data_IF_174017326141
#
_entry.id   IF_174017326141
#
_cell.length_a   1.000
_cell.length_b   1.000
_cell.length_c   1.000
_cell.angle_alpha   90.00
_cell.angle_beta   90.00
_cell.angle_gamma   90.00
#
_symmetry.space_group_name_H-M   'P 1'
#
loop_
_entity.id
_entity.type
_entity.pdbx_description
1 polymer ?
#
# COMPACT_ATOMS: atom_id res chain seq x y z
N UNK A 1 -45.90 19.67 0.20
CA UNK A 1 -44.91 19.95 -0.25
C UNK A 1 -44.02 18.97 0.59
N UNK A 2 -43.37 18.12 0.90
CA UNK A 2 -42.45 17.49 2.26
C UNK A 2 -41.35 17.67 1.80
N UNK A 3 -40.23 18.27 2.59
CA UNK A 3 -38.81 18.65 2.53
C UNK A 3 -38.08 17.06 2.29
N UNK A 4 -37.28 16.80 1.40
CA UNK A 4 -36.33 16.17 1.06
C UNK A 4 -35.13 16.07 1.64
N UNK A 5 -34.96 15.31 2.60
CA UNK A 5 -34.13 15.30 4.06
C UNK A 5 -32.67 14.97 2.86
N UNK A 6 -31.58 15.92 3.09
CA UNK A 6 -30.28 15.57 2.45
C UNK A 6 -29.65 14.99 2.88
N UNK A 7 -29.25 13.77 1.95
CA UNK A 7 -28.51 12.55 2.35
C UNK A 7 -27.26 12.92 3.49
N UNK A 8 -26.81 12.13 4.94
CA UNK A 8 -26.40 12.32 5.68
C UNK A 8 -24.42 12.23 5.12
N UNK A 9 -24.19 13.68 5.26
CA UNK A 9 -23.01 13.99 4.30
C UNK A 9 -21.66 13.16 4.82
N UNK A 10 -21.36 12.04 4.06
CA UNK A 10 -20.24 11.11 3.60
C UNK A 10 -19.04 11.96 3.75
N UNK A 11 -18.40 12.09 4.68
CA UNK A 11 -16.93 12.24 5.08
C UNK A 11 -17.01 13.77 5.04
N UNK A 12 -15.88 14.26 6.07
CA UNK A 12 -15.45 15.37 5.91
C UNK A 12 -14.45 15.79 5.37
N UNK A 13 -14.49 16.45 4.83
CA UNK A 13 -12.94 17.37 4.20
C UNK A 13 -12.10 17.60 4.98
N UNK A 14 -10.87 17.03 5.40
CA UNK A 14 -9.88 17.07 6.34
C UNK A 14 -8.97 17.95 6.07
N UNK A 15 -8.48 19.41 6.39
CA UNK A 15 -7.69 20.10 6.03
C UNK A 15 -6.14 19.93 6.36
N UNK A 16 -5.71 18.50 5.03
CA UNK A 16 -4.96 18.24 4.67
C UNK A 16 -3.50 19.42 4.64
N UNK A 17 -2.22 19.60 5.06
CA UNK A 17 -1.49 20.60 4.68
C UNK A 17 -0.87 19.78 3.29
N UNK A 18 -0.40 20.88 2.60
CA UNK A 18 0.54 20.47 1.19
C UNK A 18 1.86 20.02 1.84
N UNK A 19 2.17 18.72 1.43
CA UNK A 19 2.80 17.94 2.08
C UNK A 19 2.78 16.82 3.05
N UNK A 20 1.06 16.60 3.60
CA UNK A 20 0.89 15.78 4.11
C UNK A 20 0.42 14.52 3.22
N UNK A 21 1.34 13.43 3.29
CA UNK A 21 1.09 12.19 2.06
C UNK A 21 -0.54 11.14 2.54
N UNK A 22 -1.04 11.76 1.34
CA UNK A 22 -2.32 11.04 1.69
C UNK A 22 -2.21 8.95 0.67
N UNK A 23 -2.37 8.39 1.47
CA UNK A 23 -2.58 7.01 0.81
C UNK A 23 -3.65 7.00 -0.30
N UNK A 24 -3.55 6.54 -1.34
CA UNK A 24 -5.39 6.23 -1.99
C UNK A 24 -5.39 4.26 -1.96
N UNK A 25 -6.47 4.25 -1.98
CA UNK A 25 -7.35 2.96 -2.08
C UNK A 25 -7.12 2.35 -3.39
N UNK A 26 -6.30 1.06 -3.47
CA UNK A 26 -5.89 0.43 -4.65
C UNK A 26 -7.50 -0.23 -5.47
N UNK A 27 -8.32 -0.34 -4.68
CA UNK A 27 -9.50 -0.71 -5.39
C UNK A 27 -10.15 -0.15 -6.04
N UNK A 28 -10.21 1.53 -5.37
CA UNK A 28 -11.27 2.49 -5.92
C UNK A 28 -10.44 3.94 -6.39
N UNK A 29 -9.20 3.65 -5.90
CA UNK A 29 -8.49 5.03 -6.33
C UNK A 29 -9.04 6.18 -5.94
N UNK A 30 -9.67 6.54 -4.46
CA UNK A 30 -9.98 7.42 -4.19
C UNK A 30 -9.08 7.68 -2.37
N UNK A 31 -9.47 8.93 -1.99
CA UNK A 31 -8.35 8.96 -0.75
C UNK A 31 -8.87 8.40 0.46
N UNK A 32 -8.47 7.62 1.20
CA UNK A 32 -8.34 7.01 2.49
C UNK A 32 -8.53 7.87 3.75
N UNK A 33 -9.98 7.60 3.81
CA UNK A 33 -10.23 8.61 5.50
C UNK A 33 -10.48 7.88 6.58
N UNK A 34 -10.29 6.08 6.15
CA UNK A 34 -10.40 5.30 7.44
C UNK A 34 -9.94 4.19 6.71
N UNK A 35 -9.02 3.45 7.40
CA UNK A 35 -8.47 2.40 6.61
C UNK A 35 -9.21 1.12 7.43
N UNK A 36 -9.38 0.20 5.90
CA UNK A 36 -9.75 -1.10 6.45
C UNK A 36 -8.44 -1.75 6.49
N UNK A 37 -7.98 -2.36 7.47
CA UNK A 37 -7.12 -3.56 7.46
C UNK A 37 -7.40 -4.81 7.37
N UNK A 38 -7.15 -5.62 6.88
CA UNK A 38 -7.43 -7.20 6.36
C UNK A 38 -6.19 -7.82 7.10
N UNK A 39 -7.05 -8.69 7.86
CA UNK A 39 -6.08 -10.39 8.96
C UNK A 39 -6.50 -11.33 8.00
N UNK A 40 -5.11 -11.85 7.76
CA UNK A 40 -4.18 -12.26 8.21
C UNK A 40 -3.16 -11.30 7.38
N UNK A 41 -2.99 -11.01 5.99
CA UNK A 41 -1.85 -10.52 5.23
C UNK A 41 -1.83 -9.06 5.43
N UNK A 42 -2.43 -8.60 6.36
CA UNK A 42 -2.62 -7.09 7.08
C UNK A 42 -2.08 -6.13 5.69
N UNK A 43 -3.13 -6.44 4.80
CA UNK A 43 -3.22 -5.17 3.72
C UNK A 43 -4.11 -4.45 3.83
N UNK A 44 -4.32 -3.19 3.65
CA UNK A 44 -5.02 -1.86 3.79
C UNK A 44 -5.45 -1.17 2.70
N UNK A 45 -6.66 -1.09 3.12
CA UNK A 45 -7.77 -0.03 1.49
C UNK A 45 -8.63 0.73 2.36
N UNK A 46 -9.24 1.36 1.85
CA UNK A 46 -10.34 2.34 2.18
C UNK A 46 -11.75 1.18 2.98
N UNK A 47 -12.13 1.61 4.24
CA UNK A 47 -13.36 0.99 5.03
C UNK A 47 -14.13 0.96 4.44
N UNK A 48 -14.65 1.40 3.49
CA UNK A 48 -15.79 1.17 2.21
C UNK A 48 -15.91 -0.40 1.26
N UNK A 49 -14.34 0.06 0.78
CA UNK A 49 -13.94 -1.45 0.15
C UNK A 49 -13.99 -2.69 0.86
N UNK A 50 -13.44 -2.67 1.84
CA UNK A 50 -12.96 -3.71 2.93
C UNK A 50 -14.43 -4.36 3.50
N UNK A 51 -15.75 -3.40 3.36
CA UNK A 51 -17.06 -3.93 4.28
C UNK A 51 -17.23 -5.24 3.50
N UNK A 52 -17.46 -5.29 2.54
CA UNK A 52 -18.02 -6.73 1.48
C UNK A 52 -16.90 -7.80 1.08
N UNK A 53 -15.42 -7.17 1.84
CA UNK A 53 -14.91 -8.15 1.18
C UNK A 53 -14.58 -9.37 1.86
N UNK A 54 -14.49 -10.55 1.44
CA UNK A 54 -13.89 -11.96 1.82
C UNK A 54 -12.45 -12.38 1.38
N UNK A 55 -12.04 -11.62 0.23
CA UNK A 55 -10.40 -12.01 0.23
C UNK A 55 -10.44 -10.88 -0.04
N UNK A 56 -8.66 -11.11 0.23
CA UNK A 56 -7.89 -9.71 0.03
C UNK A 56 -7.90 -9.59 -1.56
N UNK A 57 -8.06 -8.40 -1.85
CA UNK A 57 -7.65 -7.73 -3.45
C UNK A 57 -6.22 -8.28 -3.91
N UNK A 58 -5.58 -8.35 -2.64
CA UNK A 58 -4.19 -7.94 -3.14
C UNK A 58 -3.56 -9.40 -3.88
N UNK A 59 -3.70 -10.35 -2.59
CA UNK A 59 -2.90 -11.26 -2.50
C UNK A 59 -3.90 -12.80 -2.10
N UNK A 60 -5.15 -12.46 -2.54
CA UNK A 60 -6.41 -13.78 -2.41
C UNK A 60 -6.37 -14.52 -1.52
N UNK A 61 -5.65 -14.16 -0.33
CA UNK A 61 -5.87 -14.66 0.91
C UNK A 61 -7.52 -14.56 1.57
N UNK A 62 -7.89 -15.30 2.37
CA UNK A 62 -9.00 -15.31 3.19
C UNK A 62 -8.85 -14.27 4.40
N UNK A 63 -10.08 -13.42 4.31
CA UNK A 63 -9.71 -12.40 5.44
C UNK A 63 -10.74 -12.98 6.78
N UNK A 64 -9.84 -13.20 7.36
CA UNK A 64 -10.67 -13.26 9.00
C UNK A 64 -11.01 -12.61 9.57
N UNK A 65 -10.89 -11.33 9.22
CA UNK A 65 -10.85 -10.20 10.34
C UNK A 65 -10.85 -8.79 9.72
N UNK A 66 -11.47 -7.88 9.33
CA UNK A 66 -11.17 -6.23 9.23
C UNK A 66 -11.28 -5.50 10.68
N UNK A 67 -9.95 -4.66 10.85
CA UNK A 67 -9.61 -3.67 11.53
C UNK A 67 -9.74 -2.43 11.11
N UNK A 68 -11.12 -1.53 11.70
CA UNK A 68 -11.19 -0.12 11.34
C UNK A 68 -9.55 0.41 11.65
N UNK A 69 -9.11 1.76 11.39
CA UNK A 69 -8.17 1.93 11.35
C UNK A 69 -8.14 3.26 11.01
N UNK A 70 -8.67 4.28 12.16
CA UNK A 70 -9.08 6.08 11.73
C UNK A 70 -7.77 6.38 10.94
N UNK A 71 -7.92 7.36 10.72
CA UNK A 71 -6.66 8.00 10.10
C UNK A 71 -5.68 8.97 10.95
N UNK A 72 -6.50 9.40 12.29
CA UNK A 72 -5.51 9.94 12.88
C UNK A 72 -4.62 9.37 13.46
N UNK A 73 -4.75 7.60 13.64
CA UNK A 73 -3.64 6.98 13.93
C UNK A 73 -2.44 6.42 12.87
N UNK A 74 -3.10 6.68 11.47
CA UNK A 74 -2.02 6.61 10.50
C UNK A 74 -2.10 4.98 10.25
N UNK A 75 -1.13 4.80 9.63
CA UNK A 75 -0.37 3.32 9.00
C UNK A 75 0.44 3.46 7.81
N UNK A 76 1.39 2.66 8.41
CA UNK A 76 2.70 2.82 7.47
C UNK A 76 2.58 1.70 6.34
N UNK A 77 2.65 1.78 4.97
CA UNK A 77 2.66 0.77 3.89
C UNK A 77 3.92 0.61 3.42
N UNK A 78 4.43 -1.20 3.59
CA UNK A 78 5.54 -1.11 2.48
C UNK A 78 4.97 -1.49 1.19
N UNK A 79 6.20 -0.33 0.55
CA UNK A 79 6.32 -0.32 -1.02
C UNK A 79 6.20 -1.60 -1.99
N UNK A 80 6.83 -2.28 -1.26
CA UNK A 80 7.69 -3.83 -1.63
C UNK A 80 6.40 -5.01 -1.35
N UNK A 81 5.60 -4.98 -0.46
CA UNK A 81 4.58 -5.84 -0.59
C UNK A 81 3.22 -5.23 0.12
N UNK A 82 3.03 -3.95 0.44
CA UNK A 82 1.69 -3.16 0.38
C UNK A 82 1.08 -3.34 1.73
N UNK A 83 1.94 -3.91 2.07
CA UNK A 83 1.42 -4.49 4.08
C UNK A 83 1.45 -3.52 4.89
N UNK A 84 0.31 -2.89 5.64
CA UNK A 84 0.48 -1.82 6.59
C UNK A 84 1.01 -2.16 7.95
N UNK A 85 1.71 -1.57 8.56
CA UNK A 85 2.25 -1.47 10.43
C UNK A 85 1.92 -0.39 10.94
N UNK A 86 1.96 -0.48 12.23
CA UNK A 86 1.46 0.66 13.15
C UNK A 86 2.54 1.55 13.23
N UNK A 87 3.44 1.38 13.77
CA UNK A 87 4.73 1.73 13.84
C UNK A 87 5.85 1.86 12.44
N UNK A 88 6.41 2.73 12.57
CA UNK A 88 7.70 3.23 11.59
C UNK A 88 8.96 2.02 11.48
N UNK A 89 9.16 1.33 13.07
CA UNK A 89 9.93 0.50 13.60
C UNK A 89 9.69 -0.99 13.12
N UNK A 90 8.13 -1.37 12.56
CA UNK A 90 7.69 -2.57 12.45
C UNK A 90 8.00 -2.41 10.97
N UNK A 91 7.53 -1.09 10.10
CA UNK A 91 7.61 -1.11 9.07
C UNK A 91 8.95 -1.16 8.75
N UNK A 92 10.42 -0.96 9.05
CA UNK A 92 11.80 -0.95 8.85
C UNK A 92 12.40 -2.12 8.84
N UNK A 93 12.13 -2.71 10.03
CA UNK A 93 12.56 -4.24 10.35
C UNK A 93 11.79 -5.34 9.21
N UNK A 94 9.87 -5.05 9.08
CA UNK A 94 9.94 -5.52 7.71
C UNK A 94 10.62 -5.66 6.05
N UNK A 95 10.53 -3.76 6.09
CA UNK A 95 11.59 -3.72 4.63
C UNK A 95 12.86 -4.60 4.45
N UNK A 96 14.15 -4.44 5.80
CA UNK A 96 14.79 -5.32 5.95
C UNK A 96 14.92 -6.55 5.71
N UNK A 97 14.05 -7.17 5.97
CA UNK A 97 13.36 -8.47 6.02
C UNK A 97 13.34 -9.15 4.42
N UNK A 98 12.28 -8.16 3.56
CA UNK A 98 12.20 -8.25 2.79
C UNK A 98 13.17 -8.37 1.46
N UNK A 99 14.06 -6.53 2.06
CA UNK A 99 15.16 -7.05 0.91
C UNK A 99 16.53 -7.93 1.32
N UNK A 100 16.43 -8.96 2.16
CA UNK A 100 16.96 -9.46 2.34
C UNK A 100 16.77 -11.23 1.92
N UNK A 101 15.38 -11.09 1.49
CA UNK A 101 14.80 -12.19 0.66
C UNK A 101 14.85 -12.03 -0.59
N UNK A 102 14.87 -10.79 -0.98
CA UNK A 102 14.84 -10.76 -2.33
C UNK A 102 16.49 -10.51 -2.85
N UNK A 103 17.38 -10.37 -2.01
CA UNK A 103 19.01 -10.79 -2.32
C UNK A 103 18.92 -12.22 -1.88
N UNK A 104 18.68 -12.70 -1.56
CA UNK A 104 18.95 -14.19 -1.39
C UNK A 104 18.48 -15.11 -2.31
N UNK A 105 17.45 -14.71 -3.24
CA UNK A 105 16.40 -15.30 -4.11
C UNK A 105 17.34 -16.05 -5.25
N UNK A 106 17.70 -17.25 -6.02
CA UNK A 106 18.15 -17.46 -6.40
C UNK A 106 17.96 -17.03 -7.92
N UNK A 107 16.45 -16.95 -8.11
CA UNK A 107 16.16 -16.57 -9.46
C UNK A 107 16.89 -15.07 -9.72
N UNK A 108 16.81 -14.12 -8.84
CA UNK A 108 17.42 -12.69 -8.48
C UNK A 108 18.91 -12.96 -9.09
N UNK A 109 19.81 -14.06 -8.16
CA UNK A 109 21.21 -14.26 -8.77
C UNK A 109 21.37 -14.56 -9.95
N UNK A 110 20.33 -15.29 -10.78
CA UNK A 110 20.85 -15.65 -12.10
C UNK A 110 20.67 -14.80 -12.93
N UNK A 111 19.89 -13.70 -12.65
CA UNK A 111 19.56 -12.24 -13.31
C UNK A 111 20.53 -11.44 -13.65
N UNK A 112 21.01 -11.18 -12.24
CA UNK A 112 22.87 -10.11 -11.86
C UNK A 112 24.14 -10.88 -12.74
N UNK A 113 24.28 -12.16 -13.62
CA UNK A 113 25.01 -12.24 -14.23
C UNK A 113 24.59 -12.31 -15.63
N UNK A 114 23.48 -11.74 -16.11
CA UNK A 114 23.17 -11.77 -17.35
C UNK A 114 23.66 -10.18 -17.99
N UNK A 115 23.60 -9.45 -17.38
CA UNK A 115 23.50 -7.93 -17.85
C UNK A 115 24.49 -6.97 -16.86
N UNK A 116 25.77 -7.00 -16.84
CA UNK A 116 26.39 -5.35 -16.42
C UNK A 116 27.72 -4.90 -17.45
N UNK A 117 27.46 -5.82 -18.47
CA UNK A 117 28.87 -5.30 -19.20
C UNK A 117 28.66 -4.51 -20.59
N UNK A 118 27.03 -4.67 -21.28
CA UNK A 118 26.86 -3.98 -22.28
C UNK A 118 25.90 -2.61 -21.78
N UNK A 119 25.10 -2.58 -21.54
CA UNK A 119 24.48 -1.35 -21.19
C UNK A 119 24.89 -0.24 -21.08
N UNK A 120 25.77 -0.43 -20.03
CA UNK A 120 26.68 0.94 -19.82
C UNK A 120 27.43 1.57 -20.71
N UNK A 121 27.94 1.12 -21.60
CA UNK A 121 29.20 1.31 -22.86
C UNK A 121 28.16 1.32 -23.92
N UNK A 122 27.29 1.30 -24.60
CA UNK A 122 26.11 1.76 -25.31
C UNK A 122 25.58 2.96 -25.18
N UNK A 123 24.91 3.33 -24.06
CA UNK A 123 24.50 4.11 -23.79
C UNK A 123 25.73 5.70 -23.36
N UNK A 124 27.13 5.64 -23.04
CA UNK A 124 27.95 6.47 -23.20
C UNK A 124 28.31 6.80 -24.75
N UNK A 125 28.19 5.87 -25.79
CA UNK A 125 28.49 6.07 -27.00
C UNK A 125 27.84 7.34 -27.92
N UNK A 126 26.25 7.69 -27.36
CA UNK A 126 25.13 8.18 -28.03
C UNK A 126 25.23 9.58 -27.79
N UNK A 127 26.33 10.34 -27.18
CA UNK A 127 26.40 11.16 -26.79
C UNK A 127 28.07 11.99 -26.61
N UNK A 128 28.24 11.69 -27.80
CA UNK A 128 29.14 12.52 -28.45
C UNK A 128 28.79 13.11 -30.01
#
# INVERSE_FOLDING_TARGET
MAAREAPAQVGHLHAKQKGDRVHMCICCEYPIAVYGRVWPCLHAYCLSCTSDMKQCYLCQSDISRIERVPCENGLYISAATMQSFKSEEELAQHAQQVRSNISASPALAAATRVEEQSLWTEWRAERV
#
